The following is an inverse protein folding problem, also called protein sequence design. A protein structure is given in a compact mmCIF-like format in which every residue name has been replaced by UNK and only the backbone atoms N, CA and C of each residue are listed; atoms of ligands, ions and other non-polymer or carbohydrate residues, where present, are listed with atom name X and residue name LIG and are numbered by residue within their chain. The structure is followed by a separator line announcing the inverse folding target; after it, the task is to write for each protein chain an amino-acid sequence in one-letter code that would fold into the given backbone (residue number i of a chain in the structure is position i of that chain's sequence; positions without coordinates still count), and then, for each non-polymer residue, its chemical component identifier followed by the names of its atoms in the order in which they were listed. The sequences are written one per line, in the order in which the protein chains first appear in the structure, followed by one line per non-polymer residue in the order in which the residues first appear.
data_IF_435639684316
#
_entry.id   IF_435639684316
#
_cell.length_a   1.000
_cell.length_b   1.000
_cell.length_c   1.000
_cell.angle_alpha   90.00
_cell.angle_beta   90.00
_cell.angle_gamma   90.00
#
_symmetry.space_group_name_H-M   'P 1'
#
loop_
_entity.id
_entity.type
_entity.pdbx_description
1 polymer ?
#
# COMPACT_ATOMS: atom_id res chain seq x y z
N UNK A 1 52.77 -10.40 52.73
CA UNK A 1 51.82 -9.32 51.98
C UNK A 1 52.09 -9.74 50.38
N UNK A 2 50.81 -10.73 49.69
CA UNK A 2 50.73 -11.05 48.37
C UNK A 2 49.86 -12.19 48.29
N UNK A 3 48.27 -12.11 48.61
CA UNK A 3 47.66 -12.90 48.49
C UNK A 3 45.93 -11.87 48.78
N UNK A 4 45.87 -11.32 47.38
CA UNK A 4 44.80 -10.64 47.27
C UNK A 4 44.40 -9.77 46.40
N UNK A 5 45.07 -10.73 45.02
CA UNK A 5 44.95 -9.88 43.31
C UNK A 5 44.30 -10.62 42.90
N UNK A 6 43.73 -11.89 43.08
CA UNK A 6 43.32 -12.78 41.92
C UNK A 6 41.84 -12.85 42.54
N UNK A 7 40.38 -13.07 43.37
CA UNK A 7 39.69 -13.09 43.33
C UNK A 7 38.45 -12.00 42.66
N UNK A 8 39.09 -10.51 42.32
CA UNK A 8 38.63 -9.93 41.55
C UNK A 8 38.91 -9.47 39.94
N UNK A 9 39.77 -10.74 39.30
CA UNK A 9 39.65 -10.22 38.26
C UNK A 9 38.56 -11.26 37.31
N UNK A 10 38.31 -12.44 37.89
CA UNK A 10 36.85 -13.45 37.51
C UNK A 10 35.94 -12.38 37.41
N UNK A 11 35.09 -11.81 38.45
CA UNK A 11 33.80 -11.17 38.32
C UNK A 11 33.87 -10.15 36.96
N UNK A 12 35.09 -9.55 37.23
CA UNK A 12 35.14 -8.40 36.20
C UNK A 12 35.60 -8.76 35.14
N UNK A 13 36.34 -10.18 34.42
CA UNK A 13 35.84 -11.09 32.99
C UNK A 13 34.38 -11.15 32.69
N UNK A 14 33.82 -11.68 33.50
CA UNK A 14 32.61 -11.79 33.34
C UNK A 14 31.95 -10.97 32.60
N UNK A 15 31.78 -9.65 33.72
CA UNK A 15 30.85 -8.62 33.46
C UNK A 15 31.39 -8.13 32.14
N UNK A 16 32.59 -8.06 31.86
CA UNK A 16 33.34 -7.28 30.50
C UNK A 16 32.48 -8.33 29.35
N UNK A 17 32.31 -10.16 29.21
CA UNK A 17 32.21 -10.51 28.44
C UNK A 17 30.76 -10.30 28.57
N UNK A 18 30.20 -9.95 29.48
CA UNK A 18 28.11 -9.93 29.86
C UNK A 18 28.19 -8.63 28.60
N UNK A 19 28.93 -7.47 29.00
CA UNK A 19 28.98 -5.83 28.10
C UNK A 19 28.92 -6.30 26.88
N UNK A 20 30.39 -7.47 26.32
CA UNK A 20 30.23 -7.28 24.51
C UNK A 20 29.80 -8.48 23.87
N UNK A 21 28.62 -9.32 24.56
CA UNK A 21 27.73 -9.73 24.38
C UNK A 21 26.43 -9.14 23.79
N UNK A 22 26.17 -8.35 25.12
CA UNK A 22 25.48 -7.32 24.64
C UNK A 22 25.23 -6.09 23.48
N UNK A 23 26.72 -5.93 23.72
CA UNK A 23 26.95 -4.78 22.44
C UNK A 23 27.48 -5.65 21.09
N UNK A 24 27.41 -6.90 21.15
CA UNK A 24 27.53 -7.83 19.86
C UNK A 24 25.44 -7.72 19.33
N UNK A 25 24.83 -7.83 20.51
CA UNK A 25 23.35 -8.24 20.14
C UNK A 25 23.29 -6.91 20.04
N UNK A 26 23.69 -5.81 20.23
CA UNK A 26 22.98 -4.34 20.03
C UNK A 26 23.71 -3.79 18.99
N UNK A 27 24.53 -4.64 18.39
CA UNK A 27 24.78 -4.05 16.60
C UNK A 27 23.17 -4.36 15.80
N UNK A 28 23.56 -2.65 15.14
CA UNK A 28 22.21 -3.02 14.43
C UNK A 28 22.51 -3.94 13.35
N UNK A 29 21.69 -5.06 12.87
CA UNK A 29 21.16 -5.89 11.82
C UNK A 29 21.46 -4.87 11.28
N UNK A 30 22.57 -3.92 10.51
CA UNK A 30 22.60 -3.38 9.27
C UNK A 30 22.16 -3.92 8.25
N UNK A 31 20.64 -3.66 7.63
CA UNK A 31 20.43 -4.24 6.69
C UNK A 31 21.27 -3.80 5.53
N UNK A 32 21.74 -5.52 4.45
CA UNK A 32 22.51 -5.34 3.86
C UNK A 32 22.32 -4.37 2.72
N UNK A 33 22.47 -3.24 2.86
CA UNK A 33 23.06 -2.36 2.01
C UNK A 33 23.95 -2.81 0.96
N UNK A 34 24.11 -3.29 -0.37
CA UNK A 34 24.84 -4.02 -1.66
C UNK A 34 26.10 -3.29 -1.54
N UNK A 35 27.35 -3.29 -2.14
CA UNK A 35 28.41 -2.50 -2.26
C UNK A 35 27.78 -2.34 -3.88
N UNK A 36 28.25 -0.69 -4.17
CA UNK A 36 28.33 -0.83 -5.70
C UNK A 36 28.57 -1.63 -6.71
N UNK A 37 29.85 -2.56 -6.14
CA UNK A 37 29.91 -3.62 -7.07
C UNK A 37 28.89 -4.83 -7.03
N UNK A 38 28.24 -5.04 -6.13
CA UNK A 38 27.49 -6.30 -5.97
C UNK A 38 26.26 -5.49 -6.49
N UNK A 39 25.96 -4.32 -6.53
CA UNK A 39 24.59 -4.00 -7.26
C UNK A 39 24.53 -3.44 -8.79
N UNK A 40 25.85 -3.66 -8.86
CA UNK A 40 26.24 -3.35 -10.69
C UNK A 40 25.57 -5.01 -11.37
N UNK A 41 25.95 -6.02 -10.58
CA UNK A 41 25.75 -7.42 -11.16
C UNK A 41 24.06 -7.65 -11.50
N UNK A 42 23.11 -6.68 -11.15
CA UNK A 42 21.84 -6.89 -10.95
C UNK A 42 21.29 -6.11 -11.95
N UNK A 43 22.09 -4.43 -12.13
CA UNK A 43 21.69 -3.93 -12.87
C UNK A 43 21.80 -4.48 -14.82
N UNK A 44 21.06 -4.66 -15.11
CA UNK A 44 20.89 -5.57 -16.58
C UNK A 44 21.69 -4.73 -17.66
N UNK A 45 22.23 -4.63 -18.66
CA UNK A 45 22.61 -4.12 -20.08
C UNK A 45 21.59 -3.60 -20.72
N UNK A 46 21.71 -2.31 -21.51
CA UNK A 46 22.72 -1.73 -21.44
C UNK A 46 23.13 -0.56 -20.27
N UNK A 47 22.10 -0.22 -18.87
CA UNK A 47 22.43 0.16 -18.00
C UNK A 47 23.74 -0.15 -17.01
N UNK A 48 23.98 0.82 -16.58
CA UNK A 48 25.17 1.04 -16.09
C UNK A 48 24.76 1.92 -14.34
N UNK A 49 25.59 1.57 -13.27
CA UNK A 49 25.91 2.52 -12.24
C UNK A 49 26.34 3.98 -12.41
N UNK A 50 26.20 4.42 -11.75
CA UNK A 50 26.54 5.87 -11.67
C UNK A 50 26.89 5.81 -10.13
N UNK A 51 27.00 7.38 -9.77
CA UNK A 51 27.19 7.94 -8.05
C UNK A 51 25.94 7.78 -7.36
N UNK A 52 26.84 7.20 -6.62
CA UNK A 52 26.04 7.40 -5.11
C UNK A 52 24.85 9.00 -5.19
N UNK A 53 23.66 8.59 -4.67
CA UNK A 53 23.38 10.07 -4.66
C UNK A 53 22.42 10.13 -3.16
N UNK A 54 22.75 9.39 -2.27
CA UNK A 54 22.81 9.50 -0.88
C UNK A 54 23.11 8.56 -0.06
N UNK A 55 23.35 8.23 1.39
CA UNK A 55 24.19 7.82 2.30
C UNK A 55 23.43 6.02 2.65
N UNK A 56 22.11 6.23 2.24
CA UNK A 56 20.56 4.96 2.33
C UNK A 56 21.18 3.65 1.40
N UNK A 57 22.28 4.11 0.28
CA UNK A 57 22.77 3.37 -0.57
C UNK A 57 21.47 3.40 -2.14
N UNK A 58 21.02 4.60 -2.30
CA UNK A 58 20.90 5.29 -3.87
C UNK A 58 21.75 5.22 -4.72
N UNK A 59 21.73 4.95 -5.83
CA UNK A 59 22.64 4.91 -6.82
C UNK A 59 22.04 5.51 -8.16
N UNK A 60 22.65 6.54 -8.75
CA UNK A 60 22.39 7.14 -10.10
C UNK A 60 22.32 5.84 -10.93
N UNK A 61 21.43 5.30 -11.97
CA UNK A 61 21.50 4.31 -12.97
C UNK A 61 21.72 5.21 -14.78
N UNK A 62 23.16 5.12 -15.16
CA UNK A 62 23.52 5.40 -15.99
C UNK A 62 23.13 4.64 -17.60
N UNK A 63 23.26 5.52 -19.02
CA UNK A 63 22.94 4.31 -19.86
C UNK A 63 24.17 4.04 -20.73
N UNK A 64 24.61 3.19 -21.70
CA UNK A 64 25.71 2.76 -22.46
C UNK A 64 26.58 4.67 -22.43
N UNK A 65 25.57 5.83 -22.85
CA UNK A 65 26.38 6.86 -22.62
C UNK A 65 27.19 7.48 -21.81
N UNK A 66 26.83 6.84 -20.52
CA UNK A 66 26.81 7.95 -19.03
C UNK A 66 25.93 8.81 -18.65
N UNK A 67 24.87 8.92 -19.35
CA UNK A 67 23.85 9.72 -19.46
C UNK A 67 22.47 8.85 -18.02
N UNK A 68 22.34 10.20 -17.09
CA UNK A 68 21.12 9.62 -16.06
C UNK A 68 20.00 9.37 -16.74
N UNK A 69 19.99 7.99 -16.38
CA UNK A 69 18.61 6.46 -16.99
C UNK A 69 17.88 6.35 -15.92
N UNK A 70 17.86 6.79 -14.69
CA UNK A 70 17.32 6.35 -13.83
C UNK A 70 17.98 6.07 -12.47
N UNK A 71 17.34 5.17 -10.80
CA UNK A 71 17.69 4.71 -10.05
C UNK A 71 17.73 3.53 -9.59
N UNK A 72 18.97 3.04 -8.89
CA UNK A 72 18.83 1.98 -8.43
C UNK A 72 19.40 1.78 -6.58
N UNK A 73 18.46 1.27 -6.00
CA UNK A 73 18.55 0.67 -4.50
C UNK A 73 18.13 -0.54 -4.16
N UNK A 74 18.14 -0.57 -2.57
CA UNK A 74 17.81 -1.74 -1.70
C UNK A 74 16.04 -1.20 -1.13
N UNK A 75 15.38 -1.96 -0.89
CA UNK A 75 14.25 -1.76 -0.48
C UNK A 75 14.48 -1.85 1.47
N UNK A 76 15.19 -2.25 2.13
CA UNK A 76 15.23 -2.14 3.56
C UNK A 76 15.51 -1.01 4.13
N UNK A 77 16.53 0.57 3.45
CA UNK A 77 16.92 1.89 3.80
C UNK A 77 15.87 2.35 3.38
N UNK A 78 14.59 2.19 2.89
CA UNK A 78 13.20 3.02 2.24
C UNK A 78 12.03 2.32 3.11
N UNK A 79 12.04 1.26 3.08
CA UNK A 79 11.15 0.46 3.42
C UNK A 79 10.97 -0.80 4.07
N UNK A 80 11.79 -1.04 5.57
CA UNK A 80 12.06 -2.42 6.14
C UNK A 80 10.35 -2.98 6.82
N UNK A 81 9.71 -3.39 5.82
CA UNK A 81 8.47 -4.01 6.45
C UNK A 81 9.37 -5.41 6.61
N UNK A 82 8.65 -6.04 7.52
CA UNK A 82 9.19 -7.48 8.48
C UNK A 82 8.21 -7.97 7.14
N UNK A 83 9.25 -9.20 6.93
CA UNK A 83 8.63 -10.39 6.27
C UNK A 83 8.10 -11.29 7.17
N UNK A 84 7.09 -12.35 6.54
CA UNK A 84 6.84 -13.31 7.59
C UNK A 84 7.62 -14.04 9.05
N UNK A 85 8.93 -13.75 8.27
CA UNK A 85 9.92 -14.25 9.46
C UNK A 85 10.30 -13.28 10.79
N UNK A 86 9.79 -12.14 10.15
CA UNK A 86 10.24 -10.65 11.18
C UNK A 86 11.18 -10.37 10.30
N UNK A 87 12.34 -10.59 10.09
CA UNK A 87 13.17 -10.29 8.96
C UNK A 87 12.57 -9.60 7.58
N UNK A 88 13.01 -8.27 7.38
CA UNK A 88 12.67 -7.53 5.59
C UNK A 88 13.27 -8.29 4.58
N UNK A 89 12.67 -8.14 3.78
CA UNK A 89 13.01 -8.80 2.44
C UNK A 89 13.37 -7.84 1.47
N UNK A 90 15.07 -8.17 1.04
CA UNK A 90 15.68 -7.38 0.42
C UNK A 90 15.57 -7.69 -0.73
N UNK A 91 15.61 -6.42 -1.27
CA UNK A 91 15.30 -6.70 -3.06
C UNK A 91 16.16 -5.39 -3.29
N UNK A 92 16.73 -5.54 -4.46
CA UNK A 92 17.36 -4.51 -5.23
C UNK A 92 16.13 -4.31 -6.44
N UNK A 93 15.82 -3.38 -6.74
CA UNK A 93 14.78 -2.05 -7.65
C UNK A 93 15.77 -1.29 -8.67
N UNK A 94 15.76 -1.45 -10.04
CA UNK A 94 15.86 -0.59 -10.87
C UNK A 94 15.01 0.40 -11.32
N UNK A 95 14.67 1.32 -11.46
CA UNK A 95 13.51 2.30 -12.02
C UNK A 95 14.01 3.25 -13.45
N UNK A 96 13.92 3.34 -14.11
CA UNK A 96 14.16 4.34 -15.47
C UNK A 96 13.66 5.52 -14.69
N UNK A 97 13.97 6.35 -15.57
CA UNK A 97 13.26 8.03 -14.91
C UNK A 97 11.91 8.53 -14.82
N UNK A 98 11.33 7.82 -15.89
CA UNK A 98 9.59 7.38 -15.78
C UNK A 98 8.95 6.66 -14.40
N UNK A 99 9.53 6.26 -13.81
CA UNK A 99 9.61 5.29 -12.50
C UNK A 99 8.73 4.17 -13.15
N UNK A 100 9.44 3.61 -14.41
CA UNK A 100 8.77 1.91 -14.85
C UNK A 100 10.40 1.15 -14.27
N UNK A 101 9.89 -0.02 -13.93
CA UNK A 101 10.56 -0.97 -13.23
C UNK A 101 11.88 -1.64 -14.93
N UNK A 102 12.69 -1.44 -14.55
CA UNK A 102 13.78 -1.52 -15.35
C UNK A 102 14.11 -3.17 -14.54
N UNK A 103 14.69 -3.43 -13.54
CA UNK A 103 14.49 -4.99 -12.79
C UNK A 103 13.82 -4.55 -11.47
N UNK A 104 13.27 -5.66 -10.96
CA UNK A 104 13.34 -6.31 -9.58
C UNK A 104 14.32 -7.52 -9.43
N UNK A 105 15.05 -7.62 -8.12
CA UNK A 105 15.89 -8.78 -7.82
C UNK A 105 15.97 -9.10 -6.32
N UNK A 106 15.66 -10.51 -5.93
CA UNK A 106 15.77 -10.74 -4.65
C UNK A 106 17.34 -10.90 -4.30
N UNK A 107 17.35 -10.26 -3.51
CA UNK A 107 19.06 -10.02 -2.93
C UNK A 107 18.85 -10.94 -1.35
N UNK A 108 18.17 -11.12 -0.73
CA UNK A 108 18.15 -12.16 0.55
C UNK A 108 16.84 -11.70 1.40
N UNK A 109 16.44 -12.87 1.35
CA UNK A 109 14.96 -12.78 2.64
C UNK A 109 15.40 -14.29 3.35
N UNK A 110 14.48 -14.00 4.25
CA UNK A 110 13.89 -15.15 5.63
C UNK A 110 13.02 -16.01 5.50
N UNK A 111 12.23 -15.81 4.68
CA UNK A 111 10.64 -16.52 4.27
C UNK A 111 10.79 -18.07 4.52
N UNK A 112 10.07 -18.94 5.50
CA UNK A 112 10.40 -20.33 5.78
C UNK A 112 9.73 -21.09 4.71
N UNK A 113 9.04 -20.55 3.81
CA UNK A 113 7.80 -20.92 2.68
C UNK A 113 9.04 -21.26 1.66
N UNK A 114 10.10 -20.17 1.30
CA UNK A 114 11.04 -20.36 0.20
C UNK A 114 12.13 -21.17 0.03
N UNK A 115 12.79 -20.91 2.23
CA UNK A 115 13.83 -21.39 2.33
C UNK A 115 13.51 -23.24 1.91
N UNK A 116 12.47 -23.72 3.01
CA UNK A 116 12.74 -25.03 3.44
C UNK A 116 11.85 -25.23 3.11
N UNK A 117 10.13 -24.95 1.92
CA UNK A 117 9.39 -25.65 1.63
C UNK A 117 9.71 -25.57 0.44
N UNK A 118 8.89 -25.09 -0.95
CA UNK A 118 9.04 -24.80 -2.03
C UNK A 118 9.72 -24.32 -3.04
N UNK A 119 11.32 -23.91 -2.26
CA UNK A 119 12.44 -23.65 -3.06
C UNK A 119 12.43 -21.82 -3.54
N UNK A 120 13.59 -21.47 -3.73
CA UNK A 120 13.60 -19.73 -4.35
C UNK A 120 13.07 -19.36 -5.34
N UNK A 121 13.16 -20.14 -6.31
CA UNK A 121 12.73 -20.45 -7.80
C UNK A 121 11.41 -19.69 -8.10
N UNK A 122 10.07 -19.82 -7.40
CA UNK A 122 9.01 -19.54 -7.28
C UNK A 122 8.66 -18.28 -7.34
N UNK A 123 9.83 -17.46 -6.00
CA UNK A 123 9.61 -16.56 -5.56
C UNK A 123 10.57 -15.18 -6.23
N UNK A 124 11.71 -16.14 -7.16
CA UNK A 124 12.29 -15.18 -8.33
C UNK A 124 11.55 -14.93 -9.43
N UNK A 125 11.08 -15.81 -9.08
CA UNK A 125 9.55 -15.58 -10.46
C UNK A 125 8.91 -14.62 -10.12
N UNK A 126 8.50 -14.18 -9.31
CA UNK A 126 7.24 -13.54 -8.87
C UNK A 126 7.73 -11.87 -8.78
N UNK A 127 9.32 -11.99 -8.73
CA UNK A 127 10.16 -10.45 -9.08
C UNK A 127 9.99 -10.19 -10.26
N UNK A 128 10.03 -10.80 -11.03
CA UNK A 128 10.36 -10.55 -13.05
C UNK A 128 8.83 -10.32 -13.60
N UNK A 129 8.03 -10.47 -12.34
CA UNK A 129 6.82 -10.24 -13.45
C UNK A 129 6.90 -8.00 -13.65
N UNK A 130 7.69 -7.92 -12.14
CA UNK A 130 7.71 -6.15 -12.29
C UNK A 130 8.48 -5.23 -13.72
N UNK A 131 9.59 -6.12 -14.24
CA UNK A 131 9.99 -5.11 -15.61
C UNK A 131 8.70 -4.93 -16.41
N UNK A 132 9.02 -3.69 -17.10
CA UNK A 132 8.36 -2.70 -17.80
C UNK A 132 6.91 -2.03 -16.80
N UNK A 133 6.60 -2.41 -15.54
CA UNK A 133 5.41 -1.96 -15.39
C UNK A 133 5.89 -0.24 -14.34
N UNK A 134 4.78 0.17 -14.32
CA UNK A 134 4.99 2.02 -13.71
C UNK A 134 4.88 1.76 -12.36
N UNK A 135 6.10 1.91 -11.67
CA UNK A 135 5.23 2.89 -9.71
C UNK A 135 4.34 3.76 -9.96
N UNK A 136 3.69 4.24 -10.89
CA UNK A 136 2.44 5.47 -11.25
C UNK A 136 1.37 4.54 -11.44
N UNK A 137 1.09 3.25 -11.56
CA UNK A 137 -0.13 2.39 -11.48
C UNK A 137 -0.39 1.63 -10.75
N UNK A 138 -1.50 1.48 -10.20
CA UNK A 138 -1.98 0.34 -9.35
C UNK A 138 -1.83 -1.17 -9.67
N UNK A 139 -1.34 -1.87 -8.46
CA UNK A 139 -0.94 -3.45 -8.75
C UNK A 139 -0.97 -3.93 -7.62
N UNK A 140 -1.95 -5.07 -7.52
CA UNK A 140 -2.17 -5.48 -7.26
C UNK A 140 -1.97 -7.41 -7.32
N UNK A 141 -1.78 -8.22 -6.23
CA UNK A 141 -1.39 -10.00 -6.26
C UNK A 141 -2.36 -10.42 -6.28
N UNK A 142 -2.67 -11.21 -7.35
CA UNK A 142 -4.12 -12.38 -7.70
C UNK A 142 -3.90 -13.38 -6.81
N UNK A 143 -4.67 -13.45 -6.81
CA UNK A 143 -5.78 -15.09 -6.13
C UNK A 143 -5.72 -15.91 -6.60
N UNK A 144 -4.88 -17.35 -6.58
CA UNK A 144 -4.75 -18.13 -7.82
C UNK A 144 -6.04 -18.79 -8.13
N UNK A 145 -7.13 -18.44 -7.74
CA UNK A 145 -8.48 -18.59 -7.45
C UNK A 145 -9.74 -17.90 -8.35
N UNK A 146 -9.16 -16.53 -8.46
CA UNK A 146 -10.45 -15.20 -9.00
C UNK A 146 -9.93 -14.94 -10.28
N UNK A 147 -10.64 -14.94 -10.97
CA UNK A 147 -10.91 -14.45 -12.49
C UNK A 147 -9.97 -13.18 -13.20
N UNK A 148 -9.59 -12.93 -13.97
CA UNK A 148 -9.13 -11.48 -14.49
C UNK A 148 -10.22 -10.57 -14.77
N UNK A 149 -11.34 -9.86 -13.74
CA UNK A 149 -12.43 -9.19 -13.80
C UNK A 149 -11.87 -7.68 -13.02
N UNK A 150 -10.23 -7.53 -13.36
CA UNK A 150 -9.66 -6.38 -13.10
C UNK A 150 -10.42 -5.43 -13.60
N UNK A 151 -11.18 -4.24 -12.93
CA UNK A 151 -11.20 -3.12 -13.49
C UNK A 151 -9.81 -2.44 -14.32
N UNK A 152 -10.96 -1.19 -15.26
CA UNK A 152 -9.89 -1.61 -16.70
C UNK A 152 -8.47 -0.85 -16.30
N UNK A 153 -8.29 -0.47 -15.13
CA UNK A 153 -6.80 0.27 -14.48
C UNK A 153 -6.25 0.00 -13.61
N UNK A 154 -6.45 -1.99 -13.05
CA UNK A 154 -5.74 -2.63 -12.12
C UNK A 154 -4.32 -3.31 -12.99
N UNK A 155 -2.97 -3.43 -12.58
CA UNK A 155 -2.34 -4.06 -12.92
C UNK A 155 -2.05 -5.30 -11.96
N UNK A 156 -2.39 -6.58 -12.68
CA UNK A 156 -2.28 -7.78 -11.90
C UNK A 156 -1.01 -8.45 -11.72
N UNK A 157 -0.31 -9.17 -10.67
CA UNK A 157 0.96 -9.91 -10.35
C UNK A 157 0.04 -10.79 -9.86
N UNK A 158 0.98 -12.32 -10.37
CA UNK A 158 0.63 -13.36 -10.28
C UNK A 158 1.39 -13.70 -8.64
N UNK A 159 -0.11 -14.28 -8.01
CA UNK A 159 0.49 -14.95 -6.15
C UNK A 159 1.30 -16.00 -6.53
N UNK A 160 1.86 -16.48 -6.14
CA UNK A 160 2.37 -17.77 -5.20
C UNK A 160 1.81 -18.72 -4.53
N UNK A 161 1.31 -19.53 -5.22
CA UNK A 161 0.29 -20.39 -4.33
C UNK A 161 0.98 -21.11 -3.09
N UNK A 162 0.05 -20.88 -1.55
CA UNK A 162 0.38 -21.00 -0.38
C UNK A 162 1.73 -19.82 0.22
N UNK A 163 2.00 -18.86 -0.67
CA UNK A 163 3.16 -18.21 -0.05
C UNK A 163 2.29 -17.06 -0.38
N UNK A 164 1.16 -16.64 -0.87
CA UNK A 164 0.48 -15.30 -0.51
C UNK A 164 0.67 -14.37 0.29
N UNK A 165 1.09 -14.53 1.80
CA UNK A 165 1.27 -13.77 2.39
C UNK A 165 2.56 -13.15 2.42
N UNK A 166 3.86 -14.37 2.32
CA UNK A 166 5.18 -13.50 1.88
C UNK A 166 5.43 -12.84 0.52
N UNK A 167 4.50 -13.13 -0.68
CA UNK A 167 4.95 -12.17 -2.08
C UNK A 167 3.63 -10.54 -1.72
N UNK A 168 3.16 -11.03 -0.53
CA UNK A 168 2.21 -9.66 -0.65
C UNK A 168 3.26 -8.78 0.38
N UNK A 169 3.87 -8.92 1.49
CA UNK A 169 5.25 -8.60 2.31
C UNK A 169 6.37 -7.93 0.78
N UNK A 170 6.60 -8.56 0.50
CA UNK A 170 7.76 -8.44 -0.33
C UNK A 170 7.00 -7.46 -2.09
N UNK A 171 5.58 -7.47 -2.15
CA UNK A 171 5.21 -6.51 -2.99
C UNK A 171 5.10 -4.74 -2.91
N UNK A 172 4.65 -4.86 -1.06
CA UNK A 172 4.54 -4.06 -0.01
C UNK A 172 5.89 -3.38 0.39
N UNK A 173 6.77 -3.84 0.29
CA UNK A 173 8.36 -3.60 0.22
C UNK A 173 8.85 -2.67 -0.80
N UNK A 174 8.36 -3.51 -1.78
CA UNK A 174 9.11 -2.92 -2.88
C UNK A 174 8.17 -1.45 -2.94
N UNK A 175 7.14 -1.37 -3.43
CA UNK A 175 6.02 -0.18 -3.69
C UNK A 175 6.68 1.11 -2.86
N UNK A 176 6.54 0.74 -1.50
CA UNK A 176 6.66 1.67 -0.34
C UNK A 176 8.25 2.13 -0.35
N UNK A 177 9.15 1.09 -1.08
CA UNK A 177 10.68 1.90 -1.35
C UNK A 177 10.85 2.67 -2.25
N UNK A 178 10.08 2.57 -3.59
CA UNK A 178 9.86 2.57 -4.80
C UNK A 178 9.31 4.33 -5.07
N UNK A 179 8.06 4.31 -4.58
CA UNK A 179 7.62 5.63 -4.08
C UNK A 179 8.26 6.43 -3.17
N UNK A 180 8.90 5.91 -2.15
CA UNK A 180 9.63 6.62 -1.00
C UNK A 180 10.86 7.73 -2.09
N UNK A 181 11.74 7.02 -3.11
CA UNK A 181 12.87 7.37 -3.59
C UNK A 181 11.88 8.36 -5.05
N UNK A 182 10.94 8.16 -5.53
CA UNK A 182 10.26 8.71 -6.43
C UNK A 182 10.04 9.83 -5.94
N UNK A 183 9.42 9.94 -4.89
CA UNK A 183 8.91 11.43 -3.68
C UNK A 183 10.13 12.07 -3.88
N UNK A 184 11.15 12.01 -3.18
CA UNK A 184 12.53 12.68 -3.03
C UNK A 184 13.47 12.67 -4.29
N UNK A 185 13.25 11.92 -5.45
CA UNK A 185 14.41 12.29 -6.48
C UNK A 185 13.31 12.12 -8.05
N UNK A 186 12.13 12.10 -7.90
CA UNK A 186 11.55 12.18 -9.32
C UNK A 186 10.79 13.70 -8.73
N UNK A 187 10.36 13.51 -7.84
CA UNK A 187 8.80 14.90 -7.28
C UNK A 187 9.81 15.89 -6.97
N UNK A 188 11.19 16.07 -6.37
CA UNK A 188 11.59 16.94 -5.67
C UNK A 188 11.04 17.21 -4.08
N UNK A 189 10.02 16.10 -3.30
CA UNK A 189 9.68 15.93 -2.20
C UNK A 189 10.21 15.29 -1.05
N UNK A 190 10.47 15.44 0.05
CA UNK A 190 10.88 14.70 1.51
C UNK A 190 9.83 14.13 2.05
N UNK A 191 8.83 13.22 1.67
CA UNK A 191 7.58 12.95 2.66
C UNK A 191 7.65 12.92 4.09
N UNK A 192 6.66 13.83 4.55
CA UNK A 192 6.74 13.84 5.98
C UNK A 192 6.55 12.43 6.36
N UNK A 193 7.04 12.33 8.04
CA UNK A 193 6.11 10.92 8.50
C UNK A 193 4.73 10.94 8.53
N UNK A 194 4.25 9.38 8.33
CA UNK A 194 2.82 9.90 8.11
C UNK A 194 2.37 9.99 9.75
N UNK A 195 0.85 10.98 9.49
CA UNK A 195 0.85 11.61 10.77
C UNK A 195 -0.03 9.90 11.20
N UNK A 196 -0.87 10.32 12.46
CA UNK A 196 -1.18 9.32 13.54
C UNK A 196 -2.41 9.61 14.15
N UNK A 197 -3.24 9.59 14.44
CA UNK A 197 -4.33 9.96 15.65
C UNK A 197 -3.51 9.62 16.40
N UNK A 198 -3.87 10.65 17.41
CA UNK A 198 -4.06 11.17 18.63
C UNK A 198 -4.97 10.25 19.56
N UNK A 199 -4.92 9.32 20.27
CA UNK A 199 -6.00 8.37 21.04
C UNK A 199 -6.25 8.86 22.44
N UNK A 200 -5.26 9.71 22.75
CA UNK A 200 -5.64 10.88 23.99
C UNK A 200 -6.37 12.07 23.77
N UNK A 201 -6.84 12.47 23.00
CA UNK A 201 -7.54 13.54 22.28
C UNK A 201 -9.12 12.78 21.93
N UNK A 202 -9.68 13.81 22.46
CA UNK A 202 -11.42 13.15 22.71
C UNK A 202 -11.94 14.85 22.49
N UNK A 203 -12.81 14.83 22.17
CA UNK A 203 -14.14 15.74 21.72
C UNK A 203 -15.07 14.91 21.25
N UNK A 204 -16.51 15.87 21.85
CA UNK A 204 -17.63 15.33 21.57
C UNK A 204 -18.54 15.90 20.24
N UNK A 205 -18.41 15.26 19.19
CA UNK A 205 -19.04 15.10 17.93
C UNK A 205 -19.88 14.12 17.79
N UNK A 206 -20.89 15.05 16.69
CA UNK A 206 -22.04 14.33 16.22
C UNK A 206 -21.63 14.53 14.74
N UNK A 207 -22.51 13.48 14.18
CA UNK A 207 -22.33 13.46 12.54
C UNK A 207 -22.64 14.54 11.88
N UNK A 208 -23.54 15.63 12.32
CA UNK A 208 -23.58 16.66 11.45
C UNK A 208 -22.51 17.70 11.83
N UNK A 209 -21.65 17.63 13.23
CA UNK A 209 -20.49 18.35 12.99
C UNK A 209 -19.38 17.78 12.15
N UNK A 210 -19.22 16.51 11.74
CA UNK A 210 -18.05 15.59 10.87
C UNK A 210 -18.24 16.45 9.29
N UNK A 211 -19.54 16.71 8.94
CA UNK A 211 -20.23 17.13 7.97
C UNK A 211 -20.22 18.96 8.10
N UNK A 212 -20.09 19.47 9.14
CA UNK A 212 -20.20 20.65 9.11
C UNK A 212 -18.87 21.16 9.09
N UNK A 213 -17.79 20.28 9.43
CA UNK A 213 -16.20 20.67 9.65
C UNK A 213 -15.70 19.86 8.54
N UNK A 214 -16.26 19.05 7.25
CA UNK A 214 -15.81 18.98 6.40
C UNK A 214 -14.65 17.99 6.60
N UNK A 215 -15.07 16.98 7.50
CA UNK A 215 -14.52 15.70 8.30
C UNK A 215 -15.15 14.50 7.41
N UNK A 216 -16.53 14.55 7.74
CA UNK A 216 -17.24 13.20 6.67
C UNK A 216 -16.83 14.05 4.96
N UNK A 217 -16.96 13.89 4.07
CA UNK A 217 -17.21 14.22 2.73
C UNK A 217 -17.72 13.44 2.14
N UNK A 218 -18.20 14.08 1.18
CA UNK A 218 -19.72 13.80 0.34
C UNK A 218 -19.79 14.12 -1.26
N UNK A 219 -19.87 13.06 -1.94
CA UNK A 219 -19.83 13.29 -3.65
C UNK A 219 -21.44 12.50 -3.92
N UNK A 220 -22.03 13.82 -4.25
CA UNK A 220 -23.07 13.07 -5.17
C UNK A 220 -23.13 13.29 -6.64
N UNK A 221 -23.57 12.34 -7.21
CA UNK A 221 -23.69 12.07 -8.76
C UNK A 221 -24.91 11.58 -9.20
N UNK A 222 -26.17 12.34 -10.32
CA UNK A 222 -27.18 12.20 -10.69
C UNK A 222 -26.76 10.97 -12.09
N UNK A 223 -27.85 10.14 -12.04
CA UNK A 223 -27.52 9.64 -13.15
C UNK A 223 -27.84 9.98 -14.97
N UNK A 224 -28.19 11.48 -14.81
CA UNK A 224 -28.19 12.34 -16.21
C UNK A 224 -26.53 12.54 -15.65
N UNK A 225 -25.87 12.91 -15.16
CA UNK A 225 -23.97 13.33 -15.02
C UNK A 225 -23.65 12.60 -15.27
N UNK A 226 -23.61 11.08 -14.76
CA UNK A 226 -22.92 9.99 -15.13
C UNK A 226 -23.41 9.50 -16.71
N UNK A 227 -24.50 10.32 -17.41
CA UNK A 227 -24.60 9.55 -18.43
C UNK A 227 -24.16 10.32 -18.94
N UNK A 228 -24.05 12.00 -19.18
CA UNK A 228 -23.53 13.08 -19.66
C UNK A 228 -22.04 12.36 -20.06
N UNK A 229 -21.27 12.22 -19.01
CA UNK A 229 -19.82 11.94 -18.98
C UNK A 229 -19.29 10.59 -19.94
N UNK A 230 -20.42 9.88 -20.47
CA UNK A 230 -20.55 9.40 -21.38
C UNK A 230 -20.95 9.72 -23.17
N UNK A 231 -21.67 10.46 -22.88
CA UNK A 231 -21.44 10.53 -24.37
C UNK A 231 -20.77 11.34 -25.22
N UNK A 232 -20.97 10.69 -26.49
CA UNK A 232 -20.47 10.98 -27.46
C UNK A 232 -19.26 9.84 -27.71
N UNK A 233 -18.85 8.56 -26.27
CA UNK A 233 -18.43 7.00 -26.55
C UNK A 233 -19.11 6.24 -27.21
N UNK A 234 -19.12 5.26 -27.30
CA UNK A 234 -19.53 3.76 -27.48
C UNK A 234 -20.56 3.10 -26.36
N UNK A 235 -19.86 3.81 -25.29
CA UNK A 235 -20.71 3.03 -23.82
C UNK A 235 -22.27 4.56 -23.81
N UNK A 236 -22.21 5.78 -24.88
CA UNK A 236 -23.09 6.77 -23.93
C UNK A 236 -24.70 5.78 -23.85
N UNK A 237 -25.12 4.85 -24.65
CA UNK A 237 -26.53 4.17 -24.65
C UNK A 237 -26.51 2.99 -23.89
N UNK A 238 -25.56 2.83 -22.75
CA UNK A 238 -25.16 1.27 -22.33
C UNK A 238 -25.45 0.72 -20.90
N UNK A 239 -26.82 2.17 -20.45
CA UNK A 239 -27.00 2.26 -19.06
C UNK A 239 -28.82 2.29 -19.46
N UNK A 240 -29.47 1.58 -19.57
CA UNK A 240 -30.82 1.68 -19.91
C UNK A 240 -31.57 2.14 -18.01
N UNK A 241 -31.29 2.32 -17.16
CA UNK A 241 -31.51 2.37 -16.00
C UNK A 241 -30.98 4.06 -15.68
N UNK A 242 -30.15 4.59 -16.21
CA UNK A 242 -29.97 5.82 -15.85
C UNK A 242 -31.29 6.61 -16.67
N UNK A 243 -31.42 6.37 -17.74
CA UNK A 243 -32.26 6.96 -19.37
C UNK A 243 -33.59 6.48 -18.54
N UNK A 244 -34.00 5.94 -17.48
CA UNK A 244 -35.46 5.06 -16.92
C UNK A 244 -35.24 6.24 -15.55
N UNK A 245 -34.26 6.54 -15.07
CA UNK A 245 -34.63 7.68 -14.49
C UNK A 245 -33.39 9.00 -14.11
N UNK A 246 -33.52 9.50 -15.23
CA UNK A 246 -32.27 10.77 -15.24
C UNK A 246 -32.01 11.77 -13.65
N UNK A 247 -32.79 11.53 -12.70
CA UNK A 247 -32.92 12.19 -11.47
C UNK A 247 -32.41 11.60 -10.42
N UNK A 248 -32.09 9.77 -10.62
CA UNK A 248 -31.92 8.75 -9.71
C UNK A 248 -30.88 9.60 -9.44
N UNK A 249 -30.29 8.68 -8.04
CA UNK A 249 -28.76 9.13 -7.75
C UNK A 249 -27.93 7.65 -8.32
N UNK A 250 -26.85 7.61 -9.06
CA UNK A 250 -25.72 7.16 -9.44
C UNK A 250 -24.92 6.71 -8.12
N UNK A 251 -24.65 7.83 -7.93
CA UNK A 251 -23.47 7.67 -7.06
C UNK A 251 -24.25 8.76 -5.31
N UNK A 252 -23.94 8.21 -4.01
CA UNK A 252 -24.06 8.79 -2.96
C UNK A 252 -23.36 9.01 -1.72
N UNK A 253 -22.34 8.77 -2.13
CA UNK A 253 -20.91 8.44 -1.53
C UNK A 253 -20.19 9.16 -0.23
N UNK A 254 -20.27 9.12 0.83
CA UNK A 254 -19.39 9.28 2.27
C UNK A 254 -18.07 8.73 1.94
N UNK A 255 -17.55 9.58 2.35
CA UNK A 255 -15.86 9.22 2.71
C UNK A 255 -15.59 9.87 4.09
N UNK A 256 -14.91 9.30 5.35
CA UNK A 256 -14.52 9.62 6.61
C UNK A 256 -13.19 8.33 6.80
N UNK A 257 -12.57 9.59 7.72
CA UNK A 257 -10.93 8.77 8.04
C UNK A 257 -11.57 8.97 9.85
N UNK A 258 -11.91 7.49 9.85
CA UNK A 258 -12.49 7.20 11.49
C UNK A 258 -11.38 6.82 12.11
N UNK A 259 -10.15 6.32 12.53
CA UNK A 259 -9.51 6.29 13.38
C UNK A 259 -9.45 6.95 14.39
N UNK A 260 -9.04 8.18 14.28
CA UNK A 260 -9.44 9.52 15.82
C UNK A 260 -10.66 9.14 16.20
N UNK A 261 -10.65 8.93 18.09
CA UNK A 261 -11.73 8.52 18.73
C UNK A 261 -13.45 9.58 18.76
N UNK A 262 -12.99 10.58 18.75
CA UNK A 262 -14.17 11.01 18.62
C UNK A 262 -15.31 11.12 16.70
N UNK A 263 -14.02 11.09 15.94
CA UNK A 263 -14.80 10.57 14.66
C UNK A 263 -15.66 9.19 14.73
N UNK A 264 -14.26 8.24 15.34
CA UNK A 264 -15.10 7.07 15.10
C UNK A 264 -16.69 6.68 15.71
N UNK A 265 -16.89 7.73 17.21
CA UNK A 265 -18.18 7.59 17.92
C UNK A 265 -19.09 8.41 17.20
N UNK A 266 -18.77 9.18 16.28
CA UNK A 266 -19.92 10.17 15.84
C UNK A 266 -20.22 9.33 14.39
N UNK A 267 -19.60 8.17 13.86
CA UNK A 267 -19.74 7.48 12.52
C UNK A 267 -20.01 6.69 12.76
N UNK A 268 -19.76 5.75 14.22
CA UNK A 268 -19.62 4.09 13.96
C UNK A 268 -20.36 3.98 15.40
N UNK A 269 -21.33 2.42 14.97
CA UNK A 269 -21.36 2.02 16.41
C UNK A 269 -20.62 1.64 16.88
N UNK A 270 -20.67 1.21 18.37
CA UNK A 270 -19.51 0.40 19.34
C UNK A 270 -19.32 -0.46 18.64
N UNK A 271 -19.83 -1.60 18.57
CA UNK A 271 -19.74 -3.14 17.71
C UNK A 271 -18.12 -3.07 16.65
N UNK A 272 -18.51 -1.82 15.76
CA UNK A 272 -17.72 -1.43 14.37
C UNK A 272 -16.22 -1.02 15.53
N UNK A 273 -16.72 -0.10 16.57
CA UNK A 273 -15.78 0.64 17.14
C UNK A 273 -14.53 -0.65 17.53
N UNK A 274 -15.10 -1.58 18.53
CA UNK A 274 -14.51 -2.27 19.10
C UNK A 274 -13.72 -3.53 18.23
N UNK A 275 -14.22 -3.36 17.16
CA UNK A 275 -13.63 -4.83 15.79
C UNK A 275 -12.26 -4.14 15.37
N UNK A 276 -12.38 -2.73 15.10
CA UNK A 276 -11.61 -1.88 14.66
C UNK A 276 -10.45 -1.56 15.64
N UNK A 277 -10.42 -1.32 16.30
CA UNK A 277 -10.01 -1.51 17.66
C UNK A 277 -8.94 -2.47 18.62
N UNK A 278 -9.53 -3.92 17.79
CA UNK A 278 -8.85 -4.73 18.50
C UNK A 278 -8.19 -5.23 17.09
N UNK A 279 -8.43 -5.03 16.28
CA UNK A 279 -8.09 -4.76 14.97
C UNK A 279 -6.50 -4.29 14.91
N UNK A 280 -6.44 -3.23 15.16
CA UNK A 280 -5.33 -2.48 15.54
C UNK A 280 -4.03 -3.10 16.30
N UNK A 281 -4.74 -3.96 17.25
CA UNK A 281 -3.43 -4.65 17.87
C UNK A 281 -2.60 -5.59 17.11
N UNK A 282 -2.92 -5.97 15.81
CA UNK A 282 -1.85 -6.45 15.25
C UNK A 282 -1.46 -6.04 14.09
N UNK A 283 -2.51 -4.48 13.37
CA UNK A 283 -2.05 -4.10 12.40
C UNK A 283 -1.96 -2.48 13.25
N UNK A 284 -1.03 -2.10 13.83
CA UNK A 284 -0.78 -0.73 14.57
C UNK A 284 -0.57 0.57 13.44
N UNK A 285 -0.40 0.41 12.47
CA UNK A 285 0.07 1.43 11.94
C UNK A 285 -1.08 1.47 10.20
N UNK A 286 -1.75 0.33 10.54
CA UNK A 286 -3.24 0.76 9.02
C UNK A 286 -3.96 1.82 9.59
N UNK A 287 -4.22 2.53 8.63
CA UNK A 287 -5.20 3.51 8.87
C UNK A 287 -7.02 2.80 8.03
N UNK A 288 -7.83 3.47 8.48
CA UNK A 288 -9.86 3.10 8.08
C UNK A 288 -9.48 3.87 7.94
N UNK A 289 -10.73 3.86 6.24
CA UNK A 289 -11.74 4.82 5.70
C UNK A 289 -12.99 4.13 5.74
N UNK A 290 -14.38 5.18 6.32
CA UNK A 290 -15.33 4.26 5.96
C UNK A 290 -15.83 5.53 4.65
N UNK A 291 -16.40 4.33 3.72
CA UNK A 291 -17.29 4.84 2.89
C UNK A 291 -18.51 4.28 2.88
N UNK A 292 -19.13 5.18 3.01
CA UNK A 292 -20.72 4.81 2.68
C UNK A 292 -21.34 5.59 1.39
N UNK A 293 -22.31 4.32 0.72
CA UNK A 293 -22.98 5.03 -0.61
C UNK A 293 -24.26 4.83 -0.67
N UNK A 294 -25.50 5.25 -0.84
CA UNK A 294 -26.75 4.98 -1.06
C UNK A 294 -27.13 5.68 -2.68
N UNK A 295 -26.42 5.58 -3.72
CA UNK A 295 -26.68 5.01 -4.72
C UNK A 295 -26.98 3.69 -5.31
N UNK A 296 -27.18 3.95 -6.66
CA UNK A 296 -27.25 2.27 -7.14
C UNK A 296 -25.65 1.64 -7.75
N UNK A 297 -24.59 2.21 -7.55
CA UNK A 297 -23.23 1.92 -7.67
C UNK A 297 -22.22 1.23 -6.86
N UNK A 298 -22.92 1.24 -5.79
CA UNK A 298 -21.63 0.45 -4.62
C UNK A 298 -20.27 1.09 -4.30
N UNK A 299 -19.64 0.86 -3.50
CA UNK A 299 -18.07 1.12 -3.28
C UNK A 299 -17.77 -0.34 -3.63
N UNK A 300 -18.25 -1.39 -4.49
CA UNK A 300 -17.56 -2.26 -5.12
C UNK A 300 -18.33 -2.95 -5.83
N UNK A 301 -18.25 -3.91 -6.42
CA UNK A 301 -18.90 -4.77 -7.75
C UNK A 301 -19.33 -5.70 -6.88
N UNK A 302 -20.67 -6.53 -7.61
CA UNK A 302 -20.99 -7.43 -6.77
C UNK A 302 -20.15 -9.13 -6.77
N UNK A 303 -19.20 -8.95 -7.57
CA UNK A 303 -18.28 -10.20 -7.64
C UNK A 303 -17.05 -9.58 -7.20
N UNK A 304 -17.48 -8.71 -6.36
CA UNK A 304 -16.20 -8.52 -5.28
C UNK A 304 -16.03 -9.56 -4.02
N UNK A 305 -14.56 -9.73 -3.92
CA UNK A 305 -14.23 -10.48 -2.54
C UNK A 305 -13.37 -9.86 -1.68
N UNK A 306 -14.32 -10.22 -0.53
CA UNK A 306 -14.14 -9.36 0.81
C UNK A 306 -12.64 -9.62 0.86
N UNK A 307 -12.07 -8.70 1.98
CA UNK A 307 -10.79 -8.97 2.00
C UNK A 307 -9.90 -8.80 0.62
N UNK A 308 -9.73 -7.50 -0.26
CA UNK A 308 -9.39 -7.98 -1.20
C UNK A 308 -8.89 -6.39 -1.55
N UNK A 309 -8.26 -5.78 -2.60
CA UNK A 309 -8.22 -4.22 -2.72
C UNK A 309 -9.84 -4.48 -3.83
N UNK A 310 -10.59 -3.03 -3.36
CA UNK A 310 -11.53 -2.42 -4.00
C UNK A 310 -11.28 -2.50 -5.49
N UNK A 311 -12.42 -2.95 -6.41
CA UNK A 311 -12.80 -2.92 -7.88
C UNK A 311 -12.91 -1.38 -8.40
N UNK A 312 -14.12 -0.95 -7.74
CA UNK A 312 -14.65 0.28 -8.35
C UNK A 312 -14.07 1.28 -7.70
N UNK A 313 -13.28 1.28 -6.66
CA UNK A 313 -12.75 2.74 -5.81
C UNK A 313 -11.07 2.56 -5.86
N UNK A 314 -10.76 3.89 -6.26
CA UNK A 314 -9.09 4.00 -5.88
C UNK A 314 -8.70 5.23 -5.33
N UNK A 315 -7.68 5.29 -4.60
CA UNK A 315 -6.89 5.78 -4.27
C UNK A 315 -5.34 6.94 -4.58
N UNK A 316 -5.45 7.66 -4.30
CA UNK A 316 -4.22 8.38 -4.82
C UNK A 316 -3.77 9.28 -3.78
N UNK A 317 -2.49 9.51 -3.47
CA UNK A 317 -1.66 11.19 -2.78
C UNK A 317 -0.74 11.22 -3.40
N UNK A 318 -0.38 12.51 -3.64
CA UNK A 318 1.04 12.98 -4.61
C UNK A 318 1.45 12.06 -5.93
N UNK A 319 -0.09 11.30 -6.54
CA UNK A 319 0.63 11.24 -7.86
C UNK A 319 0.61 9.30 -7.53
N UNK A 320 0.85 8.91 -6.55
CA UNK A 320 0.94 7.69 -6.11
C UNK A 320 -0.54 6.85 -5.58
N UNK A 321 -0.42 5.48 -6.22
CA UNK A 321 -2.23 4.75 -5.84
C UNK A 321 -1.61 4.37 -4.22
N UNK A 322 -2.86 4.50 -3.58
CA UNK A 322 -3.13 4.18 -2.05
C UNK A 322 -3.04 2.77 -2.36
N UNK A 323 -2.88 1.84 -1.35
CA UNK A 323 -3.26 0.50 -1.96
C UNK A 323 -4.02 0.18 -0.44
N UNK A 324 -5.18 0.68 -0.93
CA UNK A 324 -6.67 0.19 -0.26
C UNK A 324 -7.30 -1.16 -0.42
N UNK A 325 -7.62 -1.65 0.55
CA UNK A 325 -7.81 -2.54 1.10
C UNK A 325 -9.67 -3.42 1.85
N UNK A 326 -10.49 -4.02 1.47
CA UNK A 326 -11.27 -3.99 2.65
C UNK A 326 -10.79 -4.67 3.90
N UNK A 327 -11.32 -4.21 4.97
CA UNK A 327 -10.88 -4.38 6.43
C UNK A 327 -11.49 -5.63 6.51
N UNK A 328 -12.79 -6.09 5.95
CA UNK A 328 -13.56 -7.31 6.31
C UNK A 328 -14.45 -6.97 7.65
N UNK A 329 -14.50 -5.86 8.06
CA UNK A 329 -15.23 -5.66 9.52
C UNK A 329 -17.17 -6.06 8.82
N UNK A 330 -17.69 -6.38 9.60
CA UNK A 330 -19.23 -5.73 10.20
C UNK A 330 -19.39 -4.68 10.48
N UNK A 331 -19.82 -3.58 9.21
CA UNK A 331 -20.13 -1.98 9.92
C UNK A 331 -21.46 -1.49 10.03
N UNK A 332 -21.91 -1.60 11.14
CA UNK A 332 -22.71 -0.59 11.98
C UNK A 332 -22.24 0.96 12.07
N UNK A 333 -23.35 1.76 11.77
CA UNK A 333 -23.32 2.67 11.93
C UNK A 333 -24.32 3.50 12.89
N UNK A 334 -23.68 4.81 13.64
CA UNK A 334 -24.49 5.13 14.75
C UNK A 334 -25.95 5.97 13.93
N UNK A 335 -26.34 6.26 14.95
CA UNK A 335 -27.78 6.42 14.58
C UNK A 335 -28.10 7.36 13.65
N UNK A 336 -27.71 8.52 13.65
CA UNK A 336 -27.74 9.63 12.93
C UNK A 336 -26.98 9.96 11.45
N UNK A 337 -26.36 8.94 10.95
CA UNK A 337 -25.43 8.68 10.12
C UNK A 337 -26.12 8.26 8.95
N UNK A 338 -26.29 8.97 7.57
CA UNK A 338 -26.70 8.16 6.37
C UNK A 338 -26.98 6.85 6.55
N UNK A 339 -28.37 6.13 6.12
CA UNK A 339 -28.54 4.90 5.50
C UNK A 339 -27.75 4.60 4.24
N UNK A 340 -27.21 3.74 3.63
CA UNK A 340 -26.72 2.82 2.37
C UNK A 340 -25.67 1.59 3.33
N UNK A 341 -25.28 1.29 1.60
CA UNK A 341 -24.06 0.41 2.02
C UNK A 341 -22.52 0.58 2.47
N UNK A 342 -22.49 0.67 3.74
CA UNK A 342 -21.28 1.12 4.23
C UNK A 342 -19.90 -0.04 4.75
N UNK A 343 -18.83 0.07 4.28
CA UNK A 343 -17.77 -0.50 4.46
C UNK A 343 -16.58 0.22 4.56
N UNK A 344 -15.56 -0.89 5.20
CA UNK A 344 -14.34 0.23 6.06
C UNK A 344 -13.07 -0.38 5.38
N UNK A 345 -12.43 0.51 4.63
CA UNK A 345 -11.28 0.28 3.59
C UNK A 345 -9.88 0.47 4.59
N UNK A 346 -9.25 -0.10 4.60
CA UNK A 346 -7.52 0.05 5.57
C UNK A 346 -6.63 0.05 4.45
N UNK A 347 -5.50 0.77 4.57
CA UNK A 347 -4.49 0.98 4.35
C UNK A 347 -3.05 1.23 5.12
N UNK A 348 -1.89 0.44 5.04
CA UNK A 348 -0.65 0.68 5.65
C UNK A 348 -0.06 2.05 5.58
N UNK A 349 -0.38 2.50 6.44
CA UNK A 349 0.83 3.68 6.31
C UNK A 349 2.13 3.98 6.09
N UNK A 350 2.64 2.82 6.83
CA UNK A 350 4.18 2.39 6.00
C UNK A 350 4.19 2.39 4.74
N UNK A 351 3.41 2.15 3.94
CA UNK A 351 3.34 2.40 2.17
C UNK A 351 3.73 4.03 2.07
N UNK A 352 3.97 4.92 2.44
CA UNK A 352 3.33 6.49 2.33
C UNK A 352 2.40 6.77 2.33
N UNK A 353 1.24 6.65 2.59
CA UNK A 353 -0.38 6.84 3.01
C UNK A 353 -0.30 7.68 4.22
N UNK A 354 -0.66 9.16 4.18
CA UNK A 354 -0.30 10.22 5.18
C UNK A 354 -2.04 10.77 5.23
N UNK A 355 -2.92 10.26 6.38
CA UNK A 355 -4.45 11.04 6.32
C UNK A 355 -4.19 12.46 6.54
N UNK A 356 -3.16 12.86 7.11
CA UNK A 356 -3.52 14.65 7.07
C UNK A 356 -2.78 15.09 6.15
N UNK A 357 -2.77 14.67 5.00
CA UNK A 357 -2.27 15.47 3.43
C UNK A 357 -3.43 15.10 2.69
N UNK A 358 -3.49 15.72 1.96
CA UNK A 358 -4.82 15.78 0.91
C UNK A 358 -4.70 14.80 -0.81
N UNK A 359 -5.53 14.00 -0.38
CA UNK A 359 -5.59 12.58 -1.46
C UNK A 359 -7.09 12.91 -1.98
N UNK A 360 -7.09 11.97 -2.99
CA UNK A 360 -8.29 12.01 -3.57
C UNK A 360 -8.60 10.13 -3.65
N UNK A 361 -10.18 10.54 -3.50
CA UNK A 361 -10.41 9.23 -3.69
C UNK A 361 -10.77 8.92 -5.31
N UNK A 362 -11.30 7.75 -6.15
CA UNK A 362 -11.31 8.32 -7.58
C UNK A 362 -12.02 6.94 -7.39
N UNK A 363 -14.01 6.99 -8.04
CA UNK A 363 -14.50 6.17 -8.45
C UNK A 363 -14.61 5.99 -9.76
N UNK A 364 -14.56 4.13 -10.48
CA UNK A 364 -14.97 3.92 -11.52
C UNK A 364 -16.02 3.54 -11.73
N UNK A 365 -17.20 4.51 -13.00
CA UNK A 365 -18.30 4.03 -13.73
C UNK A 365 -17.89 3.35 -14.56
N UNK A 366 -18.44 2.02 -14.66
CA UNK A 366 -18.29 1.05 -15.83
C UNK A 366 -19.27 1.05 -15.83
N UNK A 367 -19.41 0.61 -18.38
CA UNK A 367 -19.82 0.46 -18.70
C UNK A 367 -19.88 -1.01 -19.65
N UNK A 368 -20.63 -1.69 -19.98
CA UNK A 368 -20.45 -2.84 -20.91
C UNK A 368 -21.39 -2.73 -22.21
N UNK A 369 -20.32 -2.48 -23.43
CA UNK A 369 -21.51 -2.44 -24.96
C UNK A 369 -21.05 -3.97 -25.33
N UNK A 370 -22.46 -4.62 -25.82
CA UNK A 370 -22.32 -5.92 -26.43
C UNK A 370 -22.83 -7.33 -25.98
N UNK A 371 -23.82 -7.68 -26.44
CA UNK A 371 -23.91 -8.96 -25.43
C UNK A 371 -22.92 -9.81 -25.23
N UNK A 372 -22.03 -10.36 -26.62
CA UNK A 372 -21.52 -11.48 -26.90
C UNK A 372 -19.91 -11.80 -26.22
N UNK A 373 -19.26 -11.00 -26.47
CA UNK A 373 -18.26 -9.98 -26.00
C UNK A 373 -18.16 -8.92 -25.54
N UNK A 374 -18.51 -8.56 -24.50
CA UNK A 374 -19.03 -6.98 -24.01
C UNK A 374 -17.56 -6.31 -24.19
N UNK A 375 -17.93 -4.93 -24.86
CA UNK A 375 -16.47 -4.28 -24.17
C UNK A 375 -17.03 -2.94 -23.13
N UNK A 376 -15.95 -3.35 -22.55
CA UNK A 376 -15.90 -2.80 -20.94
C UNK A 376 -15.52 -1.21 -21.29
N UNK A 377 -15.81 -0.35 -20.93
CA UNK A 377 -15.21 1.37 -20.76
C UNK A 377 -16.07 2.38 -19.74
#
# INVERSE_FOLDING_TARGET
MRRATFHILRPMAMILRLIIFAVLLALPARAQVLTPEEMLAYVPPPFGLGEALNDKGLYRVVNSGGAPAGYAFTTPPYAALPGFAGAPINTLVVLNRAGTFVSVRVVQHNEPIFISGMGEGPFREFFEQYAGKSIWSRMSIGTPYGGADAGASLVQLDGVTKATASVRIAHASIMAAAHSVAREHMQGRIAAPAARPDFEYDEALSWADLVEQGLARHLRITNAEIDAMFQGTRWAYSDPDAQADPEGLYLDLWLVDVPPPAIARAALDQSTIDQMTRFRGVAPTDEFLLLMDAGRHGPVSDTFVRNTSPDQVKAEQGGFPIALRDADFLVDLAPDVPEGTAMILRTDRRLGFNPAEPFTLIVEAVREHGFITPEIG
#
